data_IF_007290794654
#
_entry.id   IF_007290794654
#
_cell.length_a   1.000
_cell.length_b   1.000
_cell.length_c   1.000
_cell.angle_alpha   90.00
_cell.angle_beta   90.00
_cell.angle_gamma   90.00
#
_symmetry.space_group_name_H-M   'P 1'
#
loop_
_entity.id
_entity.type
_entity.pdbx_description
1 polymer ?
#
# COMPACT_ATOMS: atom_id res chain seq x y z
N UNK A 1 0.82 22.61 3.51
CA UNK A 1 1.78 21.53 2.27
C UNK A 1 0.68 21.58 1.30
N UNK A 2 1.29 22.10 0.13
CA UNK A 2 0.47 22.41 -1.27
C UNK A 2 0.76 20.67 -2.04
N UNK A 3 0.18 19.58 -2.87
CA UNK A 3 0.37 18.91 -3.41
C UNK A 3 0.20 19.48 -4.80
N UNK A 4 1.24 19.12 -5.84
CA UNK A 4 1.14 19.94 -6.89
C UNK A 4 0.84 18.61 -8.04
N UNK A 5 0.38 19.12 -9.28
CA UNK A 5 -0.10 18.48 -9.81
C UNK A 5 0.58 18.11 -11.20
N UNK A 6 0.58 16.76 -11.29
CA UNK A 6 1.68 16.06 -12.09
C UNK A 6 1.09 15.30 -13.36
N UNK A 7 1.87 15.04 -14.38
CA UNK A 7 1.19 14.80 -15.60
C UNK A 7 1.73 13.41 -14.99
N UNK A 8 -0.05 12.54 -16.51
CA UNK A 8 -0.04 11.26 -16.07
C UNK A 8 1.09 10.15 -16.06
N UNK A 9 2.27 10.60 -16.97
CA UNK A 9 3.36 9.73 -17.26
C UNK A 9 4.01 9.63 -15.86
N UNK A 10 3.69 10.67 -15.13
CA UNK A 10 4.55 10.61 -13.53
C UNK A 10 4.35 9.37 -12.96
N UNK A 11 2.98 8.30 -13.00
CA UNK A 11 3.07 6.92 -12.84
C UNK A 11 3.90 6.04 -13.23
N UNK A 12 4.40 6.38 -14.51
CA UNK A 12 5.77 5.06 -14.82
C UNK A 12 7.01 5.81 -14.30
N UNK A 13 7.13 6.66 -14.67
CA UNK A 13 8.18 7.81 -13.69
C UNK A 13 8.51 7.14 -12.31
N UNK A 14 7.44 6.90 -11.25
CA UNK A 14 7.63 6.35 -9.89
C UNK A 14 8.05 4.83 -9.61
N UNK A 15 7.52 4.07 -10.92
CA UNK A 15 7.62 2.59 -10.47
C UNK A 15 8.93 2.69 -11.39
N UNK A 16 9.72 3.12 -11.97
CA UNK A 16 11.44 3.40 -12.63
C UNK A 16 12.23 3.82 -11.40
N UNK A 17 12.06 4.54 -10.82
CA UNK A 17 12.55 5.45 -9.72
C UNK A 17 12.61 4.32 -8.36
N UNK A 18 10.95 3.52 -8.51
CA UNK A 18 11.54 2.25 -7.38
C UNK A 18 12.12 1.59 -7.37
N UNK A 19 12.33 1.00 -9.09
CA UNK A 19 13.48 0.22 -9.55
C UNK A 19 15.02 0.82 -9.05
N UNK A 20 14.95 2.01 -9.85
CA UNK A 20 16.31 2.51 -9.76
C UNK A 20 16.73 2.57 -7.78
N UNK A 21 16.00 2.94 -6.85
CA UNK A 21 16.38 3.12 -5.59
C UNK A 21 16.18 1.35 -5.04
N UNK A 22 15.79 0.35 -5.73
CA UNK A 22 15.69 -1.41 -5.37
C UNK A 22 16.96 -1.63 -5.53
N UNK A 23 17.74 -1.04 -6.70
CA UNK A 23 19.13 -1.54 -7.27
C UNK A 23 20.25 -0.99 -6.21
N UNK A 24 20.08 0.08 -5.36
CA UNK A 24 21.09 0.38 -4.47
C UNK A 24 21.41 -0.68 -3.31
N UNK A 25 20.25 -0.89 -2.73
CA UNK A 25 20.74 -2.00 -1.47
C UNK A 25 19.47 -3.25 -2.07
N UNK A 26 19.21 -3.81 -2.63
CA UNK A 26 18.34 -4.75 -3.45
C UNK A 26 18.39 -5.59 -1.62
N UNK A 27 19.33 -6.33 -0.97
CA UNK A 27 19.72 -7.43 -0.37
C UNK A 27 18.74 -7.19 0.67
N UNK A 28 18.89 -5.65 1.25
CA UNK A 28 17.90 -4.96 2.53
C UNK A 28 17.05 -4.85 2.31
N UNK A 29 16.18 -4.54 0.97
CA UNK A 29 14.60 -4.13 0.71
C UNK A 29 13.86 -5.93 1.00
N UNK A 30 14.83 -6.80 0.13
CA UNK A 30 14.01 -8.12 0.55
C UNK A 30 13.84 -8.43 1.47
N UNK A 31 14.59 -8.49 2.16
CA UNK A 31 14.81 -8.54 3.65
C UNK A 31 13.57 -8.01 4.53
N UNK A 32 13.55 -6.48 4.17
CA UNK A 32 12.13 -6.25 4.63
C UNK A 32 10.78 -6.58 4.12
N UNK A 33 10.58 -6.30 2.70
CA UNK A 33 8.97 -7.30 2.04
C UNK A 33 8.96 -8.15 2.45
N UNK A 34 10.18 -9.35 2.59
CA UNK A 34 9.96 -10.92 3.02
C UNK A 34 9.46 -10.66 4.66
N UNK A 35 9.83 -9.50 5.72
CA UNK A 35 9.60 -9.49 6.69
C UNK A 35 8.22 -8.87 6.68
N UNK A 36 7.83 -8.36 6.13
CA UNK A 36 6.08 -7.75 5.87
C UNK A 36 5.29 -8.86 5.35
N UNK A 37 6.02 -9.76 4.14
CA UNK A 37 5.01 -11.26 3.69
C UNK A 37 5.09 -11.78 4.98
N UNK A 38 6.31 -12.01 5.65
CA UNK A 38 5.76 -12.91 6.63
C UNK A 38 5.14 -12.41 7.95
N UNK A 39 4.80 -11.22 8.16
CA UNK A 39 3.91 -10.79 9.24
C UNK A 39 2.30 -11.33 8.72
N UNK A 40 2.43 -10.76 7.39
CA UNK A 40 0.90 -11.20 6.11
C UNK A 40 0.57 -12.17 6.26
N UNK A 41 1.62 -13.01 6.11
CA UNK A 41 1.34 -14.82 6.01
C UNK A 41 0.54 -15.24 7.72
N UNK A 42 1.50 -15.20 8.64
CA UNK A 42 0.99 -15.35 10.39
C UNK A 42 0.13 -14.46 10.77
N UNK A 43 -0.34 -13.37 9.80
CA UNK A 43 -1.87 -12.67 10.21
C UNK A 43 -2.89 -13.28 9.91
N UNK A 44 -2.97 -14.07 8.52
CA UNK A 44 -4.01 -14.67 7.78
C UNK A 44 -4.36 -16.35 8.50
N UNK A 45 -2.86 -16.80 8.87
CA UNK A 45 -3.37 -17.91 10.00
C UNK A 45 -4.19 -17.68 11.00
N UNK A 46 -3.90 -16.49 11.46
CA UNK A 46 -4.99 -16.04 12.52
C UNK A 46 -5.93 -15.72 12.44
N UNK A 47 -6.78 -15.90 11.72
CA UNK A 47 -8.20 -15.47 10.78
C UNK A 47 -9.40 -15.93 11.66
N UNK A 48 -10.26 -15.22 12.23
CA UNK A 48 -10.54 -13.64 11.52
C UNK A 48 -9.73 -12.54 11.87
N UNK A 49 -9.26 -12.38 13.32
CA UNK A 49 -8.63 -11.48 13.85
C UNK A 49 -7.43 -11.30 13.28
N UNK A 50 -6.70 -11.73 12.85
CA UNK A 50 -5.18 -11.45 12.76
C UNK A 50 -5.23 -10.88 11.14
N UNK A 51 -5.97 -10.65 10.26
CA UNK A 51 -5.97 -9.71 9.32
C UNK A 51 -6.63 -8.31 9.69
N UNK A 52 -7.78 -8.29 10.55
CA UNK A 52 -7.60 -6.95 11.16
C UNK A 52 -6.84 -5.89 11.95
N UNK A 53 -6.04 -6.91 12.58
CA UNK A 53 -4.47 -6.90 13.04
C UNK A 53 -3.70 -6.09 11.93
N UNK A 54 -3.40 -6.87 11.28
CA UNK A 54 -2.49 -6.51 10.16
C UNK A 54 -2.75 -5.38 9.43
N UNK A 55 -4.01 -4.71 9.39
CA UNK A 55 -4.79 -3.69 8.38
C UNK A 55 -4.40 -2.44 9.59
N UNK A 56 -4.30 -2.67 10.65
CA UNK A 56 -4.31 -1.81 11.76
C UNK A 56 -2.88 -1.61 11.59
N UNK A 57 -2.10 -2.12 11.35
CA UNK A 57 -0.25 -2.07 11.29
C UNK A 57 -0.66 -1.55 9.66
N UNK A 58 -1.12 -1.14 9.22
CA UNK A 58 -0.71 -0.77 7.43
C UNK A 58 -0.18 0.94 7.58
N UNK A 59 -0.87 1.61 8.38
CA UNK A 59 -0.16 2.92 8.29
C UNK A 59 1.10 2.77 8.86
N UNK A 60 1.56 2.36 9.64
CA UNK A 60 2.87 1.95 10.37
C UNK A 60 3.91 1.53 9.90
N UNK A 61 3.79 -0.08 8.83
CA UNK A 61 4.38 -0.11 7.96
C UNK A 61 4.99 0.99 6.23
N UNK A 62 3.69 1.35 5.99
CA UNK A 62 3.70 2.09 4.90
C UNK A 62 4.95 3.60 5.55
N UNK A 63 4.77 3.68 6.61
CA UNK A 63 5.68 4.94 7.32
C UNK A 63 7.18 4.38 7.49
N UNK A 64 7.42 3.42 7.74
CA UNK A 64 8.65 2.67 7.99
C UNK A 64 9.26 2.21 6.76
N UNK A 65 8.23 1.53 5.63
CA UNK A 65 8.90 1.48 4.33
C UNK A 65 9.43 2.37 3.43
N UNK A 66 8.50 4.04 3.71
CA UNK A 66 8.81 5.15 2.91
C UNK A 66 10.36 6.00 3.79
N UNK A 67 10.58 5.40 5.10
CA UNK A 67 11.34 5.79 6.00
C UNK A 67 12.75 5.01 5.39
N UNK A 68 12.34 3.70 5.34
CA UNK A 68 13.79 2.59 4.83
C UNK A 68 14.43 3.09 3.60
N UNK A 69 13.14 3.42 2.84
CA UNK A 69 13.57 3.87 1.04
C UNK A 69 14.38 5.35 1.08
N UNK A 70 13.62 6.07 2.26
CA UNK A 70 14.49 7.64 2.04
C UNK A 70 16.00 7.19 2.68
N UNK A 71 16.20 6.66 3.49
CA UNK A 71 17.72 6.27 4.13
C UNK A 71 18.82 5.60 3.04
N UNK A 72 18.03 4.99 2.14
CA UNK A 72 18.63 4.05 1.15
C UNK A 72 18.78 5.55 0.08
N UNK A 73 18.11 6.10 -0.34
CA UNK A 73 17.93 7.33 -0.97
C UNK A 73 19.43 8.13 -0.71
N UNK A 74 19.62 8.56 0.75
CA UNK A 74 20.45 9.04 1.18
C UNK A 74 21.53 8.48 1.48
N UNK A 75 21.81 7.06 0.89
CA UNK A 75 23.18 6.58 0.65
C UNK A 75 23.39 5.82 2.45
N UNK A 76 22.26 5.91 3.30
CA UNK A 76 22.57 5.27 4.37
C UNK A 76 22.24 3.63 3.92
N UNK A 77 23.28 3.10 4.64
CA UNK A 77 22.65 1.42 4.96
C UNK A 77 21.39 1.11 5.90
N UNK A 78 20.57 0.62 5.23
CA UNK A 78 19.73 -0.22 5.94
C UNK A 78 20.12 -1.53 6.56
N UNK A 79 20.15 -0.89 7.92
CA UNK A 79 20.41 -2.42 9.14
C UNK A 79 19.27 -3.06 9.60
N UNK A 80 19.08 -3.93 9.92
CA UNK A 80 17.62 -4.94 10.69
C UNK A 80 17.57 -4.09 12.13
N UNK A 81 18.36 -3.98 12.22
CA UNK A 81 18.49 -2.89 14.16
C UNK A 81 17.75 -1.66 13.91
N UNK A 82 17.52 -0.69 12.63
CA UNK A 82 17.47 0.61 12.90
C UNK A 82 15.83 0.58 12.10
N UNK A 83 15.36 -0.59 11.96
CA UNK A 83 14.21 -0.67 10.82
C UNK A 83 13.25 -0.46 11.47
N UNK A 84 12.74 -0.07 12.96
CA UNK A 84 11.96 0.68 13.87
C UNK A 84 12.49 1.86 14.30
N UNK A 85 14.23 2.75 13.95
CA UNK A 85 14.29 3.48 14.71
C UNK A 85 13.46 4.83 14.15
N UNK A 86 12.68 4.94 13.45
CA UNK A 86 11.63 5.94 12.50
C UNK A 86 10.72 6.12 13.69
N UNK A 87 10.75 4.88 14.60
CA UNK A 87 9.09 5.06 15.41
C UNK A 87 9.55 5.56 16.53
N UNK A 88 10.66 5.46 17.41
CA UNK A 88 11.22 6.08 18.65
C UNK A 88 10.86 7.51 18.85
N UNK A 89 10.03 8.44 17.57
CA UNK A 89 9.94 9.70 17.46
C UNK A 89 8.61 9.84 19.13
N UNK A 90 8.78 10.76 19.79
CA UNK A 90 7.56 10.35 20.99
C UNK A 90 6.54 11.04 20.18
N UNK A 91 5.81 9.75 20.98
CA UNK A 91 3.92 9.55 20.17
C UNK A 91 3.64 9.66 18.90
N UNK A 92 4.62 9.31 18.13
CA UNK A 92 4.71 9.17 16.86
C UNK A 92 3.54 7.78 16.73
N UNK A 93 3.98 6.30 17.31
CA UNK A 93 3.89 5.13 16.93
C UNK A 93 2.58 4.90 17.33
N UNK A 94 2.22 5.92 18.25
CA UNK A 94 0.65 5.80 19.11
C UNK A 94 -0.17 6.59 18.00
N UNK A 95 -0.18 7.43 17.44
CA UNK A 95 -0.64 8.57 16.31
C UNK A 95 -0.99 7.46 15.09
N UNK A 96 0.29 6.50 14.48
CA UNK A 96 -0.69 5.61 13.23
C UNK A 96 -0.78 4.60 13.77
N UNK A 97 -0.68 3.82 15.29
CA UNK A 97 -1.48 3.34 15.61
C UNK A 97 -3.54 3.40 15.81
N UNK A 98 -3.15 4.57 16.05
CA UNK A 98 -5.11 5.41 16.18
C UNK A 98 -5.00 5.55 14.37
N UNK A 99 -4.35 5.82 13.87
CA UNK A 99 -4.53 5.91 12.64
C UNK A 99 -5.43 4.75 11.81
N UNK A 100 -4.29 3.52 12.21
CA UNK A 100 -4.51 2.07 11.90
C UNK A 100 -5.93 1.79 12.60
N UNK A 101 -6.25 2.21 13.12
CA UNK A 101 -7.38 1.70 14.26
C UNK A 101 -8.89 2.15 13.87
N UNK A 102 -8.81 3.89 13.01
CA UNK A 102 -9.50 4.42 12.30
C UNK A 102 -9.83 3.55 11.00
N UNK A 103 -9.01 3.59 10.32
CA UNK A 103 -8.84 2.70 9.04
C UNK A 103 -9.43 1.32 9.02
N UNK A 104 -9.12 0.54 9.93
CA UNK A 104 -10.17 -0.70 10.23
C UNK A 104 -11.42 -0.37 10.62
N UNK A 105 -11.82 0.41 11.13
CA UNK A 105 -13.20 0.52 11.17
C UNK A 105 -14.20 1.43 10.32
N UNK A 106 -13.72 2.11 9.72
CA UNK A 106 -13.65 2.73 8.15
C UNK A 106 -14.08 1.54 7.57
N UNK A 107 -13.14 0.34 7.27
CA UNK A 107 -13.36 -0.77 6.71
C UNK A 107 -14.12 -1.90 7.00
N UNK A 108 -14.90 -1.83 8.57
CA UNK A 108 -15.63 -2.85 8.90
C UNK A 108 -17.12 -2.08 8.31
N UNK A 109 -17.09 -0.35 8.45
CA UNK A 109 -18.41 -0.04 8.67
C UNK A 109 -18.51 -0.16 6.78
N UNK A 110 -17.55 -0.02 6.12
CA UNK A 110 -18.31 0.02 4.62
C UNK A 110 -18.26 -1.44 4.15
N UNK A 111 -17.84 -2.59 4.93
CA UNK A 111 -17.98 -4.27 4.84
C UNK A 111 -20.01 -4.25 5.35
N UNK A 112 -20.10 -3.90 6.52
CA UNK A 112 -21.60 -3.63 6.86
C UNK A 112 -22.52 -3.17 5.58
N UNK A 113 -22.11 -1.95 5.47
CA UNK A 113 -22.69 -1.28 4.54
C UNK A 113 -23.29 -1.60 2.89
N UNK A 114 -22.06 -2.32 2.06
CA UNK A 114 -22.04 -3.03 1.61
C UNK A 114 -22.55 -4.10 1.59
N UNK A 115 -22.42 -4.94 2.32
CA UNK A 115 -22.90 -6.74 2.72
C UNK A 115 -24.39 -7.01 3.10
N UNK A 116 -24.53 -6.04 4.49
CA UNK A 116 -26.49 -6.64 5.07
C UNK A 116 -27.08 -5.83 4.23
N UNK A 117 -27.15 -5.53 2.79
CA UNK A 117 -28.08 -5.37 2.42
C UNK A 117 -28.70 -6.91 1.27
N UNK A 118 -27.50 -7.03 1.37
CA UNK A 118 -27.46 -8.31 0.61
C UNK A 118 -27.58 -9.90 1.47
N UNK A 119 -27.76 -9.75 2.60
CA UNK A 119 -27.67 -10.91 4.03
C UNK A 119 -28.73 -12.39 3.58
N UNK A 120 -29.58 -11.90 2.98
CA UNK A 120 -30.50 -13.08 2.59
C UNK A 120 -30.15 -13.59 1.24
N UNK A 121 -29.90 -12.92 0.70
CA UNK A 121 -29.24 -13.54 -0.75
C UNK A 121 -27.99 -14.24 -0.41
N UNK A 122 -27.22 -13.83 0.17
CA UNK A 122 -26.24 -14.15 0.80
C UNK A 122 -26.03 -15.90 1.16
N UNK A 123 -27.04 -15.70 2.24
CA UNK A 123 -27.40 -17.01 3.25
C UNK A 123 -27.86 -17.78 2.33
N UNK A 124 -28.96 -17.67 1.55
CA UNK A 124 -29.93 -18.29 0.48
C UNK A 124 -28.44 -19.05 -0.27
N UNK A 125 -27.71 -18.35 -0.85
CA UNK A 125 -26.59 -18.99 -1.99
C UNK A 125 -25.73 -19.96 -1.57
N UNK A 126 -25.45 -19.43 0.31
CA UNK A 126 -24.62 -20.46 1.05
C UNK A 126 -25.77 -21.41 1.13
N UNK A 127 -26.46 -21.45 1.65
CA UNK A 127 -27.52 -23.04 1.26
C UNK A 127 -27.24 -23.44 0.28
N UNK A 128 -27.73 -23.43 -1.23
CA UNK A 128 -27.59 -24.02 -2.45
C UNK A 128 -26.10 -24.27 -2.41
N UNK A 129 -24.51 -23.69 -1.80
CA UNK A 129 -23.58 -24.30 -1.45
C UNK A 129 -23.41 -25.53 -1.02
N UNK A 130 -24.05 -25.31 0.67
CA UNK A 130 -23.98 -27.06 1.15
C UNK A 130 -24.88 -28.00 0.99
N UNK A 131 -25.94 -27.93 -0.14
CA UNK A 131 -26.38 -28.65 -0.62
C UNK A 131 -26.17 -29.09 -1.96
N UNK A 132 -25.67 -28.77 -2.51
CA UNK A 132 -25.17 -29.02 -4.62
C UNK A 132 -23.73 -28.87 -4.03
N UNK A 133 -22.94 -28.70 -3.53
CA UNK A 133 -21.78 -28.07 -3.57
C UNK A 133 -21.28 -27.72 -4.87
N UNK A 134 -22.14 -26.30 -5.19
CA UNK A 134 -21.90 -25.89 -6.62
C UNK A 134 -21.19 -24.34 -6.05
N UNK A 135 -20.85 -23.51 -6.08
CA UNK A 135 -20.39 -22.34 -5.72
C UNK A 135 -20.41 -21.29 -6.27
N UNK A 136 -21.04 -21.59 -7.58
CA UNK A 136 -21.59 -20.35 -8.72
C UNK A 136 -22.72 -19.39 -7.77
N UNK A 137 -23.63 -19.62 -6.97
CA UNK A 137 -24.61 -19.42 -6.67
C UNK A 137 -23.83 -17.94 -5.59
N UNK A 138 -23.17 -18.56 -4.95
CA UNK A 138 -22.30 -17.75 -3.89
C UNK A 138 -21.57 -16.64 -4.48
N UNK A 139 -20.86 -16.96 -5.78
CA UNK A 139 -19.94 -15.91 -6.70
C UNK A 139 -20.60 -14.75 -6.84
N UNK A 140 -21.98 -15.33 -7.51
CA UNK A 140 -22.87 -14.57 -8.04
C UNK A 140 -23.13 -13.40 -7.13
N UNK A 141 -24.03 -14.17 -5.98
CA UNK A 141 -24.28 -13.57 -4.97
C UNK A 141 -23.43 -12.70 -4.26
N UNK A 142 -22.17 -12.44 -3.93
CA UNK A 142 -20.78 -11.59 -4.10
C UNK A 142 -20.60 -10.81 -4.58
N UNK A 143 -20.96 -10.59 -6.03
CA UNK A 143 -20.13 -10.12 -6.72
C UNK A 143 -20.78 -8.41 -6.63
N UNK A 144 -22.08 -8.28 -6.59
CA UNK A 144 -22.45 -6.82 -6.34
C UNK A 144 -21.84 -6.35 -5.02
N UNK A 145 -22.08 -6.77 -3.62
CA UNK A 145 -21.32 -6.15 -2.60
C UNK A 145 -20.20 -6.00 -2.66
N UNK A 146 -19.39 -6.96 -3.38
CA UNK A 146 -18.08 -7.01 -3.16
C UNK A 146 -17.60 -5.61 -4.41
N UNK A 147 -18.18 -5.26 -5.63
CA UNK A 147 -18.13 -3.93 -6.54
C UNK A 147 -18.30 -2.49 -5.23
N UNK A 148 -19.40 -2.98 -4.66
CA UNK A 148 -19.92 -1.76 -3.62
C UNK A 148 -18.71 -1.46 -2.66
N UNK A 149 -18.18 -2.51 -1.80
CA UNK A 149 -16.70 -2.63 -1.02
C UNK A 149 -15.54 -2.20 -1.85
N UNK A 150 -15.59 -2.35 -3.14
CA UNK A 150 -14.09 -1.96 -3.75
C UNK A 150 -13.87 -0.68 -3.92
N UNK A 151 -15.42 0.05 -4.06
CA UNK A 151 -15.17 1.30 -4.59
C UNK A 151 -14.90 2.02 -3.02
N UNK A 152 -15.94 1.69 -1.97
CA UNK A 152 -15.26 2.17 -1.16
C UNK A 152 -13.76 2.01 -0.33
N UNK A 153 -13.40 0.79 -0.38
CA UNK A 153 -11.77 1.10 -0.26
C UNK A 153 -10.95 1.61 -1.29
N UNK A 154 -11.73 1.16 -2.30
CA UNK A 154 -10.68 2.49 -3.33
C UNK A 154 -10.58 3.97 -2.45
N UNK A 155 -11.57 4.71 -2.63
CA UNK A 155 -11.58 6.20 -1.81
C UNK A 155 -10.74 6.09 -0.60
N UNK A 156 -11.24 5.00 0.22
CA UNK A 156 -10.15 4.80 1.42
C UNK A 156 -8.71 4.62 0.99
N UNK A 157 -8.38 3.48 0.41
CA UNK A 157 -7.08 3.79 -0.22
C UNK A 157 -6.32 5.25 -0.33
N UNK A 158 -7.27 6.48 -1.40
CA UNK A 158 -6.65 7.32 -1.21
C UNK A 158 -6.63 8.33 -0.29
N UNK A 159 -7.44 8.34 0.69
CA UNK A 159 -7.22 8.90 1.96
C UNK A 159 -6.29 8.65 2.43
N UNK A 160 -5.86 7.09 2.38
CA UNK A 160 -4.45 6.60 3.61
C UNK A 160 -3.08 7.19 3.19
N UNK A 161 -3.24 7.15 1.85
CA UNK A 161 -1.98 7.06 0.56
C UNK A 161 -1.00 7.99 1.70
N UNK A 162 -1.10 8.83 1.93
CA UNK A 162 -0.16 9.60 2.51
C UNK A 162 -0.20 10.23 3.84
N UNK A 163 -1.39 9.78 4.45
CA UNK A 163 -1.52 10.14 5.99
C UNK A 163 -0.55 9.74 6.89
N UNK A 164 0.23 8.12 6.93
CA UNK A 164 1.06 7.88 7.64
C UNK A 164 2.54 9.32 7.35
N UNK A 165 2.61 9.12 6.29
CA UNK A 165 4.23 9.83 6.04
C UNK A 165 3.86 11.67 6.26
N UNK A 166 3.33 11.84 6.26
CA UNK A 166 2.46 13.06 6.96
C UNK A 166 2.80 13.65 8.26
N UNK A 167 1.67 12.74 9.00
CA UNK A 167 2.08 12.54 10.43
C UNK A 167 3.28 12.31 10.83
N UNK A 168 3.80 11.09 10.09
CA UNK A 168 5.39 11.30 10.94
C UNK A 168 6.45 12.45 10.20
N UNK A 169 6.41 12.42 9.21
CA UNK A 169 7.60 13.95 8.71
C UNK A 169 7.10 15.08 9.11
N UNK A 170 5.98 15.72 8.88
CA UNK A 170 5.69 16.69 9.28
C UNK A 170 4.54 17.11 10.40
N UNK A 171 4.58 15.99 11.31
CA UNK A 171 4.08 16.29 12.55
C UNK A 171 2.71 16.58 12.66
N UNK A 172 1.87 16.46 11.65
CA UNK A 172 0.31 16.84 11.54
C UNK A 172 -0.65 16.29 12.58
N UNK A 173 -1.99 16.34 12.43
CA UNK A 173 -2.63 15.80 12.81
C UNK A 173 -3.53 14.44 12.02
N UNK A 174 -3.97 13.80 12.65
CA UNK A 174 -4.58 12.89 11.77
C UNK A 174 -5.83 13.02 10.37
N UNK A 175 -6.86 14.50 11.30
CA UNK A 175 -7.55 15.13 10.36
C UNK A 175 -7.19 16.18 9.45
N UNK A 176 -5.94 16.73 9.46
CA UNK A 176 -5.42 17.09 8.25
C UNK A 176 -4.18 16.35 7.60
N UNK A 177 -4.06 15.56 7.66
CA UNK A 177 -2.83 14.55 7.18
C UNK A 177 -4.18 13.84 6.35
N UNK A 178 -5.05 13.49 6.73
CA UNK A 178 -6.36 12.69 5.52
C UNK A 178 -6.87 13.85 4.57
N UNK A 179 -7.27 15.02 4.87
CA UNK A 179 -7.57 15.68 4.11
C UNK A 179 -6.29 16.03 3.01
N UNK A 180 -5.07 16.08 3.29
CA UNK A 180 -4.12 16.70 2.88
C UNK A 180 -4.00 15.42 1.78
N UNK A 181 -3.88 14.17 2.51
CA UNK A 181 -4.30 12.98 1.53
C UNK A 181 -4.80 13.03 0.41
N UNK A 182 -6.00 13.42 0.62
CA UNK A 182 -7.12 13.06 -0.46
C UNK A 182 -7.10 14.50 -1.60
N UNK A 183 -6.54 15.37 -1.01
CA UNK A 183 -6.47 16.58 -1.56
C UNK A 183 -5.27 16.10 -2.96
N UNK A 184 -4.14 15.27 -2.40
CA UNK A 184 -2.92 15.25 -3.36
C UNK A 184 -3.28 13.83 -4.30
N UNK A 185 -4.13 13.22 -3.94
CA UNK A 185 -5.09 12.01 -4.59
C UNK A 185 -5.83 12.15 -5.32
N UNK A 186 -6.30 12.97 -4.95
CA UNK A 186 -7.24 14.08 -6.35
C UNK A 186 -6.74 14.32 -7.02
N UNK A 187 -5.85 15.61 -7.15
CA UNK A 187 -5.17 16.45 -8.03
C UNK A 187 -4.01 15.61 -8.70
N UNK A 188 -3.44 14.53 -8.42
CA UNK A 188 -2.80 13.38 -9.31
C UNK A 188 -3.49 11.94 -9.75
N UNK A 189 -4.73 12.59 -9.51
CA UNK A 189 -5.37 11.10 -10.24
C UNK A 189 -4.99 10.45 -11.27
N UNK A 190 -4.56 10.64 -12.32
CA UNK A 190 -4.01 10.13 -13.08
C UNK A 190 -2.86 9.59 -13.79
N UNK A 191 -1.79 10.03 -13.31
CA UNK A 191 -0.83 9.26 -12.83
C UNK A 191 -1.33 8.55 -11.55
N UNK A 192 -1.91 8.37 -10.34
CA UNK A 192 -2.07 7.16 -10.15
C UNK A 192 -3.18 6.05 -10.34
N UNK A 193 -3.48 6.60 -11.89
CA UNK A 193 -4.48 5.73 -12.47
C UNK A 193 -3.55 4.55 -13.05
N UNK A 194 -2.33 5.34 -13.99
CA UNK A 194 -1.54 4.95 -14.42
C UNK A 194 -0.61 4.08 -13.79
N UNK A 195 -0.15 4.80 -12.46
CA UNK A 195 0.82 3.57 -11.51
C UNK A 195 0.10 2.30 -10.89
N UNK A 196 -1.42 2.23 -10.80
CA UNK A 196 -1.90 1.18 -10.67
C UNK A 196 -1.91 0.20 -11.63
N UNK A 197 -2.68 1.27 -12.96
CA UNK A 197 -2.51 -0.34 -14.21
C UNK A 197 -1.53 -0.87 -14.13
N UNK A 198 -0.18 -0.18 -14.41
CA UNK A 198 1.21 -0.66 -14.67
C UNK A 198 1.18 -1.88 -13.60
N UNK A 199 1.02 -1.56 -12.28
CA UNK A 199 1.15 -2.42 -11.48
C UNK A 199 0.05 -3.66 -11.85
N UNK A 200 -0.87 -3.59 -11.57
CA UNK A 200 -1.86 -4.31 -12.23
C UNK A 200 -1.30 -5.35 -13.20
N UNK A 201 -0.60 -5.05 -14.35
CA UNK A 201 -0.31 -5.78 -15.63
C UNK A 201 1.06 -5.90 -14.82
N UNK A 202 1.87 -5.60 -14.05
CA UNK A 202 3.35 -6.50 -14.22
C UNK A 202 2.85 -7.57 -12.71
N UNK A 203 1.91 -7.48 -11.75
CA UNK A 203 1.63 -8.86 -11.06
C UNK A 203 0.97 -9.62 -12.03
N UNK A 204 -0.23 -9.52 -12.94
CA UNK A 204 -1.04 -10.22 -13.65
C UNK A 204 0.16 -11.04 -14.52
N UNK A 205 0.89 -10.15 -15.34
CA UNK A 205 2.04 -10.71 -16.06
C UNK A 205 2.81 -11.63 -15.19
N UNK A 206 3.14 -11.44 -14.20
CA UNK A 206 4.07 -12.76 -13.39
C UNK A 206 2.85 -14.05 -13.17
N UNK A 207 1.80 -14.01 -12.86
CA UNK A 207 0.43 -14.76 -12.53
C UNK A 207 0.50 -15.63 -14.18
N UNK A 208 -0.15 -14.78 -15.30
CA UNK A 208 0.05 -15.44 -16.77
C UNK A 208 1.24 -16.14 -16.59
N UNK A 209 2.76 -16.00 -16.40
CA UNK A 209 3.98 -16.65 -16.98
C UNK A 209 4.13 -17.60 -15.88
N UNK A 210 3.41 -17.59 -14.59
CA UNK A 210 3.46 -18.86 -13.83
C UNK A 210 2.54 -19.72 -14.42
N UNK A 211 1.06 -19.36 -14.81
CA UNK A 211 0.15 -20.27 -15.71
C UNK A 211 0.87 -20.77 -16.57
N UNK A 212 1.32 -20.24 -17.77
CA UNK A 212 2.13 -20.98 -18.40
C UNK A 212 3.05 -21.96 -18.22
N UNK A 213 3.55 -22.11 -17.33
CA UNK A 213 4.61 -22.67 -17.05
C UNK A 213 3.68 -23.86 -16.59
N UNK A 214 2.69 -23.95 -15.89
CA UNK A 214 1.42 -25.00 -15.11
C UNK A 214 1.23 -25.64 -16.70
N UNK A 215 1.03 -25.12 -18.09
CA UNK A 215 0.16 -25.40 -18.82
C UNK A 215 1.42 -26.36 -19.88
N UNK A 216 2.66 -25.88 -19.09
CA UNK A 216 3.99 -26.72 -20.60
C UNK A 216 4.31 -27.92 -19.51
N UNK A 217 3.42 -28.00 -18.53
CA UNK A 217 3.90 -29.70 -17.76
C UNK A 217 4.77 -29.17 -16.33
N UNK A 218 5.32 -28.26 -15.97
CA UNK A 218 5.64 -27.86 -14.80
C UNK A 218 4.98 -28.10 -13.53
N UNK A 219 5.73 -29.11 -12.68
CA UNK A 219 4.84 -29.51 -11.11
C UNK A 219 4.53 -28.29 -10.56
N UNK A 220 3.11 -27.79 -10.35
CA UNK A 220 2.27 -26.87 -9.42
C UNK A 220 3.42 -26.51 -7.84
N UNK A 221 3.90 -27.75 -7.45
CA UNK A 221 4.69 -27.59 -6.07
C UNK A 221 5.50 -26.59 -6.25
N UNK A 222 6.61 -26.44 -7.74
CA UNK A 222 7.60 -25.91 -8.26
C UNK A 222 7.01 -24.67 -8.12
N UNK A 223 5.70 -24.74 -9.33
CA UNK A 223 5.47 -22.98 -9.66
C UNK A 223 5.24 -21.93 -8.33
N UNK A 224 4.35 -22.75 -7.40
CA UNK A 224 4.22 -21.92 -5.72
C UNK A 224 5.30 -21.83 -5.30
N UNK A 225 6.24 -22.62 -5.53
CA UNK A 225 7.82 -22.33 -4.78
C UNK A 225 8.24 -21.37 -5.15
N UNK A 226 7.78 -20.78 -6.79
CA UNK A 226 8.81 -19.79 -7.17
C UNK A 226 7.45 -18.23 -6.78
N UNK A 227 6.28 -18.57 -6.88
CA UNK A 227 5.34 -17.67 -6.78
C UNK A 227 5.74 -16.65 -5.48
N UNK A 228 6.04 -16.73 -4.49
CA UNK A 228 6.58 -16.66 -3.42
C UNK A 228 7.56 -15.46 -3.61
N UNK A 229 9.20 -16.09 -3.72
CA UNK A 229 10.35 -14.83 -4.32
C UNK A 229 9.61 -14.02 -5.51
N UNK A 230 8.90 -14.44 -6.51
CA UNK A 230 8.35 -13.63 -7.81
C UNK A 230 7.65 -12.33 -6.81
N UNK A 231 6.66 -12.45 -5.82
CA UNK A 231 5.72 -11.69 -5.47
C UNK A 231 6.35 -10.74 -4.89
N UNK A 232 7.55 -11.32 -3.67
CA UNK A 232 8.53 -10.72 -2.88
C UNK A 232 9.43 -9.42 -3.78
N UNK A 233 9.93 -10.33 -5.02
CA UNK A 233 11.00 -9.13 -6.08
C UNK A 233 9.86 -8.06 -6.11
N UNK A 234 8.53 -8.42 -6.97
CA UNK A 234 7.56 -6.94 -7.54
C UNK A 234 7.38 -6.38 -6.32
N UNK A 235 6.96 -6.93 -5.05
CA UNK A 235 6.62 -6.12 -3.66
C UNK A 235 7.63 -4.81 -3.56
N UNK A 236 8.80 -5.86 -3.30
CA UNK A 236 10.02 -4.61 -2.83
C UNK A 236 10.38 -3.71 -3.96
N UNK A 237 9.75 -3.39 -5.13
CA UNK A 237 9.90 -2.66 -5.88
C UNK A 237 8.98 -1.84 -6.11
N UNK A 238 7.35 -2.27 -5.83
CA UNK A 238 6.60 -1.68 -5.32
C UNK A 238 6.44 -0.57 -3.89
N UNK A 239 7.00 -1.22 -3.32
CA UNK A 239 7.47 -0.36 -1.84
C UNK A 239 8.06 0.67 -1.94
N UNK A 240 9.31 0.49 -2.96
CA UNK A 240 10.57 1.59 -2.84
C UNK A 240 9.60 2.52 -4.02
N UNK A 241 8.79 2.37 -4.85
CA UNK A 241 8.20 3.03 -5.73
C UNK A 241 7.43 4.29 -4.78
N UNK A 242 6.93 3.93 -3.83
CA UNK A 242 5.90 4.77 -2.61
C UNK A 242 6.45 5.81 -2.10
N UNK A 243 8.15 5.89 -2.40
CA UNK A 243 9.24 7.02 -1.99
C UNK A 243 9.35 8.09 -2.57
N UNK A 244 9.28 7.79 -4.04
CA UNK A 244 9.31 8.88 -5.52
C UNK A 244 7.86 9.27 -5.62
N UNK A 245 7.09 8.49 -5.22
CA UNK A 245 5.58 9.12 -5.88
C UNK A 245 5.78 10.19 -4.22
N UNK A 246 5.83 10.06 -3.35
CA UNK A 246 6.00 11.38 -1.89
C UNK A 246 6.78 12.32 -2.54
N UNK A 247 7.88 11.93 -2.29
CA UNK A 247 8.77 13.56 -3.17
C UNK A 247 8.25 13.97 -4.30
N UNK A 248 7.58 13.50 -5.37
CA UNK A 248 7.43 13.90 -6.48
C UNK A 248 6.34 15.28 -6.43
N UNK A 249 4.79 14.48 -5.24
CA UNK A 249 4.12 15.26 -4.78
C UNK A 249 4.29 16.29 -3.96
N UNK A 250 5.39 16.07 -2.92
CA UNK A 250 5.14 17.03 -1.83
C UNK A 250 6.38 17.41 -1.51
N UNK A 251 7.56 16.99 -2.26
CA UNK A 251 9.33 17.59 -2.31
C UNK A 251 9.36 18.88 -3.07
N UNK A 252 8.47 19.63 -3.82
CA UNK A 252 8.42 20.59 -4.46
C UNK A 252 8.45 21.83 -3.22
N UNK A 253 7.76 21.45 -2.54
CA UNK A 253 7.20 22.82 -1.01
C UNK A 253 8.21 22.23 -0.46
N UNK A 254 9.37 21.92 0.17
CA UNK A 254 10.85 21.83 0.43
C UNK A 254 11.99 22.12 -0.24
N UNK A 255 12.16 22.28 -1.69
CA UNK A 255 13.21 22.95 -2.42
C UNK A 255 12.59 24.06 -2.41
N UNK A 256 11.58 24.92 -2.36
CA UNK A 256 10.93 26.01 -2.95
C UNK A 256 10.79 26.84 -1.47
N UNK A 257 11.41 26.07 0.11
CA UNK A 257 11.47 26.77 1.15
C UNK A 257 13.20 26.46 1.64
N UNK A 258 13.72 26.06 0.80
CA UNK A 258 15.19 26.50 0.87
C UNK A 258 15.61 27.22 0.30
N UNK A 259 14.89 27.51 -1.14
CA UNK A 259 15.51 28.60 -1.85
C UNK A 259 15.04 29.89 -1.02
N UNK A 260 14.00 29.87 -0.41
CA UNK A 260 13.07 31.27 -0.05
C UNK A 260 14.18 31.75 1.58
N UNK A 261 14.75 30.44 2.12
CA UNK A 261 15.28 30.98 3.51
C UNK A 261 16.56 31.02 3.32
N UNK A 262 17.40 30.68 2.10
CA UNK A 262 18.73 31.91 1.19
C UNK A 262 18.37 32.75 1.03
N UNK A 263 17.57 33.18 0.47
CA UNK A 263 17.13 34.57 -0.09
C UNK A 263 16.66 35.72 1.27
N UNK A 264 16.59 35.15 2.33
CA UNK A 264 16.03 35.48 3.34
C UNK A 264 17.26 36.14 4.12
N UNK A 265 17.95 35.02 4.12
CA UNK A 265 19.65 34.81 4.71
C UNK A 265 20.28 36.16 4.47
N UNK A 266 20.62 36.51 2.85
CA UNK A 266 21.02 37.59 2.23
C UNK A 266 21.27 39.13 2.21
N UNK A 267 20.15 38.87 3.01
CA UNK A 267 19.69 40.54 4.00
C UNK A 267 19.99 40.89 5.03
N UNK A 268 20.73 40.51 5.73
CA UNK A 268 21.40 40.33 6.91
C UNK A 268 22.71 40.82 7.42
#
# INVERSE_FOLDING_TARGET
>A
MQAVNLPAAAGWQWIRMGWELFRLQPAAILTWTMLISLVLIFSMMAAPIGPLIFIAFVPTITYLTLSACRSVHTGKRLLPSEWFAPLKQKGLFRKLIKLGGIYVAICLIAGLIAFLPFSAQLSEAMQIVVDTEDLAPLMEALNTPMMIFGVFYFLLAALFWYAPVLIGWHGTTISQSLFFSAVACWRNKWALVVYAVIWAFIFSGVDLLLGIMISIGIPISLIAALQVPANILAGSVLYCSFYPTYITVFGQDRIAREIDQSTSGTER
#
